data_IF_665579144283
#
_entry.id   IF_665579144283
#
_cell.length_a   1.000
_cell.length_b   1.000
_cell.length_c   1.000
_cell.angle_alpha   90.00
_cell.angle_beta   90.00
_cell.angle_gamma   90.00
#
_symmetry.space_group_name_H-M   'P 1'
#
loop_
_entity.id
_entity.type
_entity.pdbx_description
1 polymer ?
#
# COMPACT_ATOMS: atom_id res chain seq x y z
N UNK A 1 -0.06 16.95 14.59
CA UNK A 1 0.18 15.96 13.73
C UNK A 1 1.74 16.00 13.64
N UNK A 2 1.87 14.87 14.34
CA UNK A 2 3.31 14.02 14.51
C UNK A 2 4.26 14.23 13.90
N UNK A 3 4.11 13.76 12.57
CA UNK A 3 4.67 13.64 11.43
C UNK A 3 5.51 14.77 10.96
N UNK A 4 4.23 15.98 11.04
CA UNK A 4 4.99 17.18 10.51
C UNK A 4 5.57 18.11 11.24
N UNK A 5 5.06 17.31 12.77
CA UNK A 5 6.42 18.36 13.64
C UNK A 5 7.56 17.71 13.90
N UNK A 6 7.89 16.71 13.25
CA UNK A 6 8.80 16.04 13.55
C UNK A 6 9.90 16.24 11.86
N UNK A 7 8.81 17.08 10.67
CA UNK A 7 9.33 17.12 9.65
C UNK A 7 9.40 15.56 9.03
N UNK A 8 8.82 14.55 9.32
CA UNK A 8 9.14 13.11 8.39
C UNK A 8 8.35 13.36 6.99
N UNK A 9 9.12 12.53 6.33
CA UNK A 9 8.39 12.55 5.33
C UNK A 9 7.43 10.88 5.05
N UNK A 10 6.00 11.11 4.40
CA UNK A 10 5.51 10.31 4.43
C UNK A 10 5.06 9.42 3.11
N UNK A 11 4.85 8.19 3.78
CA UNK A 11 4.43 7.03 2.76
C UNK A 11 3.28 6.19 3.38
N UNK A 12 2.86 6.32 2.21
CA UNK A 12 1.80 4.88 2.63
C UNK A 12 1.12 4.03 1.61
N UNK A 13 1.28 2.56 2.37
CA UNK A 13 1.25 1.44 1.73
C UNK A 13 -0.17 0.97 1.47
N UNK A 14 -0.55 0.76 0.44
CA UNK A 14 -1.86 -0.38 0.10
C UNK A 14 -1.35 -1.78 0.42
N UNK A 15 -1.95 -2.48 0.89
CA UNK A 15 -1.52 -3.69 1.22
C UNK A 15 -1.77 -4.37 0.02
N UNK A 16 -1.21 -5.86 0.03
CA UNK A 16 -1.86 -6.38 -1.46
C UNK A 16 -2.59 -7.53 -0.74
N UNK A 17 -3.53 -7.80 -1.24
CA UNK A 17 -4.40 -8.96 -0.69
C UNK A 17 -4.59 -10.10 -1.86
N UNK A 18 -4.64 -11.16 -1.53
CA UNK A 18 -5.19 -12.56 -2.23
C UNK A 18 -5.91 -12.23 -3.26
N UNK A 19 -6.71 -12.71 -4.41
CA UNK A 19 -7.06 -12.61 -5.52
C UNK A 19 -8.40 -13.11 -5.25
N UNK A 20 -8.70 -13.73 -4.50
CA UNK A 20 -10.00 -14.15 -3.93
C UNK A 20 -10.77 -12.88 -3.04
N UNK A 21 -9.91 -12.62 -1.87
CA UNK A 21 -10.30 -11.45 -1.33
C UNK A 21 -10.21 -10.21 -1.97
N UNK A 22 -9.42 -9.94 -2.66
CA UNK A 22 -9.73 -9.07 -3.57
C UNK A 22 -10.77 -8.61 -4.49
N UNK A 23 -11.14 -9.69 -5.10
CA UNK A 23 -12.52 -9.71 -6.04
C UNK A 23 -13.88 -9.59 -4.87
N UNK A 24 -13.93 -10.05 -3.37
CA UNK A 24 -14.62 -10.24 -2.61
C UNK A 24 -15.27 -8.10 -2.29
N UNK A 25 -13.75 -7.53 -2.14
CA UNK A 25 -13.79 -6.39 -1.55
C UNK A 25 -14.38 -5.19 -2.64
N UNK A 26 -13.58 -5.32 -3.67
CA UNK A 26 -14.20 -4.71 -5.04
C UNK A 26 -15.62 -5.51 -5.70
N UNK A 27 -16.20 -6.29 -5.07
CA UNK A 27 -17.84 -6.57 -5.27
C UNK A 27 -18.64 -5.79 -4.71
N UNK A 28 -17.71 -5.01 -3.08
CA UNK A 28 -18.84 -4.54 -2.45
C UNK A 28 -18.81 -3.40 -2.42
N UNK A 29 -17.47 -2.83 -2.79
CA UNK A 29 -16.71 -1.70 -2.71
C UNK A 29 -15.55 -1.21 -3.99
N UNK A 30 -16.40 -1.17 -5.40
CA UNK A 30 -14.76 -0.92 -6.20
C UNK A 30 -14.34 0.22 -6.40
N UNK A 31 -14.50 1.46 -5.31
CA UNK A 31 -14.33 2.48 -5.32
C UNK A 31 -13.20 2.49 -3.85
N UNK A 32 -12.68 1.58 -3.89
CA UNK A 32 -12.68 0.94 -2.06
C UNK A 32 -11.39 1.79 -1.50
N UNK A 33 -10.30 2.66 -1.87
CA UNK A 33 -9.64 3.62 -1.74
C UNK A 33 -9.55 4.93 -2.43
N UNK A 34 -10.65 5.65 -2.94
CA UNK A 34 -11.46 6.78 -3.51
C UNK A 34 -11.27 7.86 -2.22
N UNK A 35 -11.90 7.49 -1.09
CA UNK A 35 -11.60 8.59 -0.06
C UNK A 35 -10.04 8.92 0.52
N UNK A 36 -9.70 7.61 0.77
CA UNK A 36 -7.96 7.98 1.30
C UNK A 36 -7.61 9.19 -0.06
N UNK A 37 -7.18 8.81 -1.31
CA UNK A 37 -7.17 10.24 -2.15
C UNK A 37 -7.82 11.56 -1.42
N UNK A 38 -9.15 11.63 -1.56
CA UNK A 38 -9.79 12.96 -1.00
C UNK A 38 -9.38 13.07 0.26
N UNK A 39 -8.78 12.89 1.33
CA UNK A 39 -8.39 12.84 2.64
C UNK A 39 -7.52 13.46 2.57
N UNK A 40 -6.08 13.01 1.67
CA UNK A 40 -4.98 13.21 1.30
C UNK A 40 -4.77 14.70 0.82
N UNK A 41 -5.89 15.08 -0.32
CA UNK A 41 -6.13 16.30 -0.84
C UNK A 41 -6.32 17.62 0.40
N UNK A 42 -6.91 16.75 1.65
CA UNK A 42 -7.44 17.88 2.77
C UNK A 42 -6.17 17.96 3.68
N UNK A 43 -4.87 17.01 3.64
CA UNK A 43 -3.89 17.49 4.30
C UNK A 43 -2.90 18.29 4.36
N UNK A 44 -2.93 19.70 5.03
CA UNK A 44 -2.21 20.68 4.76
C UNK A 44 -0.41 20.18 5.29
N UNK A 45 -0.25 19.47 5.15
CA UNK A 45 1.36 18.46 5.43
C UNK A 45 2.80 19.75 4.34
N UNK A 46 2.18 20.31 3.98
CA UNK A 46 3.34 20.91 2.58
C UNK A 46 3.89 20.53 1.64
N UNK A 47 3.31 19.08 1.76
CA UNK A 47 3.78 17.93 0.53
C UNK A 47 2.72 16.76 0.64
N UNK A 48 2.46 16.26 -0.31
CA UNK A 48 1.81 15.34 -0.73
C UNK A 48 2.56 13.92 -0.31
N UNK A 49 1.99 13.15 0.59
CA UNK A 49 2.52 11.81 1.02
C UNK A 49 2.30 11.17 -0.38
N UNK A 50 3.45 10.06 -0.47
CA UNK A 50 3.58 9.22 -1.85
C UNK A 50 2.65 8.13 -1.26
N UNK A 51 1.80 7.50 -2.08
CA UNK A 51 1.04 6.00 -1.94
C UNK A 51 1.87 5.17 -2.69
N UNK A 52 1.99 3.89 -2.08
CA UNK A 52 2.24 2.92 -2.60
C UNK A 52 1.53 1.70 -2.84
N UNK A 53 0.81 1.51 -4.37
CA UNK A 53 -0.18 0.80 -4.46
C UNK A 53 0.17 -0.85 -4.74
N UNK A 54 0.00 -1.65 -3.52
CA UNK A 54 0.34 -3.39 -3.98
C UNK A 54 -1.18 -3.68 -4.29
N UNK A 55 -1.98 -3.12 -3.91
CA UNK A 55 -3.48 -3.61 -3.98
C UNK A 55 -3.54 -4.24 -5.31
N UNK A 56 -3.23 -2.96 -6.53
CA UNK A 56 -3.14 -3.20 -7.69
C UNK A 56 -2.24 -3.68 -8.46
N UNK A 57 -1.07 -4.13 -7.49
CA UNK A 57 0.51 -5.12 -8.11
C UNK A 57 -0.15 -6.52 -8.87
N UNK A 58 -0.15 -6.92 -10.38
CA UNK A 58 0.23 -8.05 -10.31
C UNK A 58 1.19 -8.95 -10.27
N UNK A 59 2.44 -8.40 -10.13
CA UNK A 59 3.09 -9.09 -9.49
C UNK A 59 3.30 -10.17 -7.89
N UNK A 60 2.32 -9.67 -7.12
CA UNK A 60 1.82 -10.27 -6.25
C UNK A 60 1.06 -11.26 -5.98
N UNK A 61 1.70 -12.45 -6.70
CA UNK A 61 0.71 -13.97 -6.64
C UNK A 61 -0.01 -14.30 -5.23
N UNK A 62 -0.81 -14.90 -5.48
CA UNK A 62 -1.57 -16.24 -4.40
C UNK A 62 -0.85 -17.06 -3.44
N UNK A 63 0.08 -17.51 -4.51
CA UNK A 63 0.84 -18.30 -3.37
C UNK A 63 1.89 -17.59 -2.47
N UNK A 64 2.27 -15.95 -2.45
CA UNK A 64 2.99 -15.45 -1.80
C UNK A 64 2.54 -15.37 -0.37
N UNK A 65 0.55 -15.79 0.11
CA UNK A 65 0.18 -15.27 0.93
C UNK A 65 0.27 -16.49 1.89
N UNK A 66 0.04 -16.47 3.36
CA UNK A 66 -0.44 -17.16 4.26
C UNK A 66 -1.68 -17.24 4.77
N UNK A 67 -2.46 -16.21 4.24
CA UNK A 67 -4.06 -15.99 4.41
C UNK A 67 -4.76 -15.35 3.18
N UNK A 68 -5.40 -14.37 3.57
CA UNK A 68 -6.09 -13.56 2.88
C UNK A 68 -5.98 -11.70 2.64
N UNK A 69 -4.64 -11.56 3.48
CA UNK A 69 -4.29 -10.18 3.77
C UNK A 69 -2.56 -10.45 3.81
N UNK A 70 -2.38 -11.70 4.26
CA UNK A 70 -0.71 -11.32 5.17
C UNK A 70 0.09 -12.23 4.48
N UNK A 71 0.93 -11.72 3.58
CA UNK A 71 2.08 -12.68 2.96
C UNK A 71 2.69 -13.61 3.70
N UNK A 72 3.53 -14.42 3.48
CA UNK A 72 4.16 -15.45 3.70
C UNK A 72 5.42 -14.53 4.65
N UNK A 73 5.87 -14.62 5.81
CA UNK A 73 7.17 -13.61 6.20
C UNK A 73 8.19 -13.77 5.66
N UNK A 74 8.66 -15.11 5.20
CA UNK A 74 10.17 -14.56 4.54
C UNK A 74 9.89 -15.36 3.07
N UNK A 75 8.89 -15.13 2.17
CA UNK A 75 8.61 -15.73 1.01
C UNK A 75 9.03 -14.32 -0.08
N UNK A 76 8.87 -15.02 -1.63
CA UNK A 76 9.16 -13.77 -2.23
C UNK A 76 8.28 -13.06 -2.50
N UNK A 77 7.25 -12.75 -1.91
CA UNK A 77 6.05 -11.21 -1.74
C UNK A 77 7.00 -10.39 -0.72
N UNK A 78 7.62 -11.00 0.20
CA UNK A 78 8.01 -10.00 1.20
C UNK A 78 9.01 -9.26 1.01
N UNK A 79 10.02 -10.24 -0.17
CA UNK A 79 11.30 -9.76 -0.36
C UNK A 79 10.92 -8.90 -1.67
N UNK A 80 9.98 -9.31 -2.44
CA UNK A 80 9.42 -7.98 -3.78
C UNK A 80 9.33 -6.96 -2.89
N UNK A 81 7.80 -6.71 -1.89
CA UNK A 81 7.36 -5.28 -1.53
C UNK A 81 9.01 -4.64 -0.98
N UNK A 82 9.50 -5.48 0.07
CA UNK A 82 10.64 -4.59 0.46
C UNK A 82 11.81 -3.88 -0.53
N UNK A 83 12.23 -4.55 -1.41
CA UNK A 83 12.69 -4.19 -2.11
C UNK A 83 12.47 -2.90 -3.19
N UNK A 84 10.87 -2.62 -3.60
CA UNK A 84 10.10 -1.77 -3.97
C UNK A 84 9.89 -0.77 -3.17
N UNK A 85 9.42 -1.02 -1.45
CA UNK A 85 9.67 0.37 -0.89
C UNK A 85 10.54 0.99 -0.57
N UNK A 86 11.83 -0.13 -0.73
CA UNK A 86 13.40 0.81 -0.45
C UNK A 86 13.71 1.71 -1.76
N UNK A 87 13.26 1.34 -2.99
CA UNK A 87 13.48 2.05 -4.07
C UNK A 87 12.57 3.03 -4.14
N UNK A 88 11.65 3.09 -3.42
CA UNK A 88 10.87 4.95 -3.91
C UNK A 88 11.50 5.44 -2.89
N UNK A 89 11.53 4.61 -1.89
CA UNK A 89 12.40 5.65 -0.66
C UNK A 89 13.70 6.61 -1.10
N UNK A 90 14.21 5.73 -1.86
CA UNK A 90 15.41 5.95 -2.21
C UNK A 90 15.20 7.24 -3.18
N UNK A 91 14.13 7.32 -4.16
CA UNK A 91 13.65 7.84 -5.26
C UNK A 91 13.52 9.04 -4.95
N UNK A 92 12.47 9.27 -3.66
CA UNK A 92 11.60 10.22 -2.97
C UNK A 92 12.36 11.54 -2.83
#
# INVERSE_FOLDING_TARGET
MKAKALNHKMFIVLSPVRSDYKAAVLARNPQVFERLFDLLNQFELGYRPTVIDFFNDNQIEDAHFADYDHLLPTGDGVAYISKRIEQIVRES
#
